data_IF_715234006448
#
_entry.id   IF_715234006448
#
_cell.length_a   1.000
_cell.length_b   1.000
_cell.length_c   1.000
_cell.angle_alpha   90.00
_cell.angle_beta   90.00
_cell.angle_gamma   90.00
#
_symmetry.space_group_name_H-M   'P 1'
#
loop_
_entity.id
_entity.type
_entity.pdbx_description
1 polymer ?
#
# COMPACT_ATOMS: atom_id res chain seq x y z
N UNK A 1 11.75 -10.54 37.42
CA UNK A 1 11.12 -11.09 36.31
C UNK A 1 10.21 -10.35 35.63
N UNK A 2 8.90 -10.24 36.33
CA UNK A 2 7.88 -9.60 35.49
C UNK A 2 8.11 -8.38 34.74
N UNK A 3 9.02 -6.95 35.34
CA UNK A 3 9.65 -5.97 34.73
C UNK A 3 9.67 -5.82 33.53
N UNK A 4 11.09 -7.14 33.23
CA UNK A 4 11.72 -7.69 31.79
C UNK A 4 10.43 -8.02 30.95
N UNK A 5 9.58 -8.80 31.31
CA UNK A 5 8.16 -9.48 30.26
C UNK A 5 7.33 -8.12 30.12
N UNK A 6 7.38 -7.13 30.89
CA UNK A 6 6.42 -6.28 30.43
C UNK A 6 6.99 -5.10 29.30
N UNK A 7 8.59 -4.70 29.55
CA UNK A 7 9.13 -3.86 28.83
C UNK A 7 9.45 -4.71 27.43
N UNK A 8 9.79 -5.72 27.56
CA UNK A 8 9.82 -6.60 26.02
C UNK A 8 8.36 -6.11 25.52
N UNK A 9 7.24 -6.98 26.14
CA UNK A 9 5.67 -6.61 25.43
C UNK A 9 5.20 -5.54 24.89
N UNK A 10 6.12 -4.32 25.73
CA UNK A 10 5.86 -2.96 24.90
C UNK A 10 6.50 -2.42 24.02
N UNK A 11 7.79 -2.97 23.80
CA UNK A 11 8.68 -2.85 23.15
C UNK A 11 8.32 -3.29 21.69
N UNK A 12 7.62 -4.42 22.15
CA UNK A 12 7.00 -5.34 20.25
C UNK A 12 5.80 -4.69 20.30
N UNK A 13 5.05 -4.72 20.78
CA UNK A 13 3.63 -3.56 20.58
C UNK A 13 3.94 -2.07 20.03
N UNK A 14 4.69 -1.87 20.08
CA UNK A 14 5.29 -0.58 19.59
C UNK A 14 5.97 -0.67 18.36
N UNK A 15 6.96 -1.47 18.04
CA UNK A 15 7.12 -1.97 16.47
C UNK A 15 5.82 -1.96 15.90
N UNK A 16 5.48 -3.78 16.01
CA UNK A 16 4.18 -3.80 15.59
C UNK A 16 3.21 -2.45 14.67
N UNK A 17 2.78 -1.99 16.01
CA UNK A 17 2.11 -0.85 15.52
C UNK A 17 2.72 0.17 14.14
N UNK A 18 4.53 0.35 14.81
CA UNK A 18 5.05 1.19 13.86
C UNK A 18 5.03 0.79 12.52
N UNK A 19 4.84 -0.46 12.44
CA UNK A 19 4.81 -1.57 10.42
C UNK A 19 3.56 -1.65 10.25
N UNK A 20 2.64 -1.75 11.30
CA UNK A 20 0.76 -1.67 10.50
C UNK A 20 0.44 -0.38 9.98
N UNK A 21 1.01 0.88 9.95
CA UNK A 21 0.80 2.07 9.60
C UNK A 21 0.46 2.84 10.49
N UNK A 22 0.55 2.72 11.78
CA UNK A 22 -0.36 3.76 12.32
C UNK A 22 0.61 5.21 12.80
N UNK A 23 1.63 5.11 12.22
CA UNK A 23 2.73 6.36 11.47
C UNK A 23 2.31 6.59 9.72
N UNK A 24 1.19 6.04 9.56
CA UNK A 24 0.54 6.15 8.18
C UNK A 24 1.03 5.25 7.56
N UNK A 25 -0.12 5.30 6.19
CA UNK A 25 -0.25 3.60 5.55
C UNK A 25 0.71 3.67 4.63
N UNK A 26 1.46 2.52 4.21
CA UNK A 26 2.60 2.25 3.73
C UNK A 26 2.51 3.04 2.48
N UNK A 27 3.23 3.75 1.88
CA UNK A 27 4.00 3.87 0.32
C UNK A 27 3.31 2.73 -0.73
N UNK A 28 3.48 1.64 -0.09
CA UNK A 28 3.13 0.66 -1.15
C UNK A 28 1.53 0.23 -1.53
N UNK A 29 1.02 1.24 -0.40
CA UNK A 29 -0.49 0.93 -0.59
C UNK A 29 -0.87 1.86 -0.94
N UNK A 30 -0.18 3.30 -1.59
CA UNK A 30 -1.26 4.19 -2.16
C UNK A 30 -1.26 3.50 -4.37
N UNK A 31 -0.73 2.31 -4.38
CA UNK A 31 -0.74 2.13 -5.62
C UNK A 31 -1.99 1.29 -5.97
N UNK A 32 -2.44 0.46 -4.44
CA UNK A 32 -3.61 -0.57 -4.42
C UNK A 32 -4.63 -0.04 -3.92
N UNK A 33 -4.35 1.16 -3.81
CA UNK A 33 -6.35 1.80 -3.67
C UNK A 33 -7.20 1.08 -5.18
N UNK A 34 -8.66 0.52 -4.87
CA UNK A 34 -9.13 -0.31 -5.34
C UNK A 34 -10.32 0.66 -6.17
N UNK A 35 -10.37 2.05 -5.37
CA UNK A 35 -10.84 3.03 -5.97
C UNK A 35 -10.56 3.86 -6.60
N UNK A 36 -8.72 3.36 -6.89
CA UNK A 36 -8.34 4.65 -7.81
C UNK A 36 -7.95 3.20 -9.32
N UNK A 37 -8.33 1.93 -8.76
CA UNK A 37 -8.64 0.74 -10.07
C UNK A 37 -9.46 1.73 -11.60
N UNK A 38 -10.46 2.31 -11.25
CA UNK A 38 -11.26 2.94 -11.59
C UNK A 38 -10.92 4.64 -12.63
N UNK A 39 -9.38 4.66 -12.13
CA UNK A 39 -9.34 6.06 -12.28
C UNK A 39 -8.20 5.55 -13.31
N UNK A 40 -8.81 5.99 -14.90
CA UNK A 40 -8.14 5.72 -16.03
C UNK A 40 -6.41 7.42 -15.64
N UNK A 41 -5.70 6.90 -15.18
CA UNK A 41 -4.77 7.54 -15.37
C UNK A 41 -4.11 8.26 -16.69
N UNK A 42 -4.79 7.56 -18.08
CA UNK A 42 -4.61 8.12 -19.11
C UNK A 42 -4.97 7.40 -20.59
N UNK A 43 -6.05 7.51 -20.94
CA UNK A 43 -6.78 7.29 -21.63
C UNK A 43 -6.79 7.50 -22.94
N UNK A 44 -5.73 8.70 -23.41
CA UNK A 44 -5.27 9.15 -24.18
C UNK A 44 -4.03 8.19 -24.89
N UNK A 45 -3.68 7.32 -24.09
CA UNK A 45 -2.34 6.33 -24.08
C UNK A 45 -2.48 5.43 -25.13
N UNK A 46 -3.26 4.80 -25.77
CA UNK A 46 -4.01 3.57 -25.89
C UNK A 46 -4.75 4.30 -27.31
N UNK A 47 -3.71 4.27 -28.45
CA UNK A 47 -4.43 4.41 -29.62
C UNK A 47 -3.90 3.47 -30.18
N UNK A 48 -5.54 2.19 -30.55
CA UNK A 48 -5.89 1.63 -30.94
C UNK A 48 -5.22 1.42 -32.68
N UNK A 49 -3.99 1.24 -33.40
CA UNK A 49 -3.81 1.49 -34.85
C UNK A 49 -4.92 0.29 -35.30
N UNK A 50 -5.62 0.92 -36.34
CA UNK A 50 -6.72 -0.05 -37.02
C UNK A 50 -5.73 -1.26 -37.63
N UNK A 51 -5.88 -2.46 -37.02
CA UNK A 51 -4.82 -3.26 -38.13
C UNK A 51 -6.04 -3.40 -39.58
N UNK A 52 -4.90 -2.79 -40.36
CA UNK A 52 -5.81 -2.59 -41.93
C UNK A 52 -5.71 -4.55 -42.14
N UNK A 53 -6.69 -5.18 -42.51
CA UNK A 53 -6.68 -6.32 -43.22
C UNK A 53 -6.26 -6.24 -44.57
N UNK A 54 -5.67 -7.30 -45.01
CA UNK A 54 -5.44 -7.43 -46.51
C UNK A 54 -6.78 -7.41 -47.25
#
# INVERSE_FOLDING_TARGET
>A
MRVLLILILLANLGVYALGQGWLGARPDDEGRDPRRFSQELNPGAVTLTPKQNP
#
